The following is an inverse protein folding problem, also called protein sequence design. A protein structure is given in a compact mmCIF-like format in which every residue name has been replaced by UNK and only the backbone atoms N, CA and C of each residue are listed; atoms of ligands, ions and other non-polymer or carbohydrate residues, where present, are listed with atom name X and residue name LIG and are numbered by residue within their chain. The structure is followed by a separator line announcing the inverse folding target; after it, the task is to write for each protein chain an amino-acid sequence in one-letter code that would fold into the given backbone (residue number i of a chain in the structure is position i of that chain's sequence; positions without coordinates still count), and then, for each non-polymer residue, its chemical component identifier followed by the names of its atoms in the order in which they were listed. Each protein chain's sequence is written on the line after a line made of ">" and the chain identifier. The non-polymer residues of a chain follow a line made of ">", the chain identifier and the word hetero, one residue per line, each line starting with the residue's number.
data_IF_330351799394
#
_entry.id   IF_330351799394
#
_cell.length_a   1.000
_cell.length_b   1.000
_cell.length_c   1.000
_cell.angle_alpha   90.00
_cell.angle_beta   90.00
_cell.angle_gamma   90.00
#
_symmetry.space_group_name_H-M   'P 1'
#
loop_
_entity.id
_entity.type
_entity.pdbx_description
1 polymer ?
#
# COMPACT_ATOMS: atom_id res chain seq x y z
N UNK A 1 -56.31 15.30 -39.12
CA UNK A 1 -54.71 16.00 -39.54
C UNK A 1 -54.10 16.01 -38.32
N UNK A 2 -54.50 16.93 -37.54
CA UNK A 2 -54.14 16.87 -36.45
C UNK A 2 -53.78 15.96 -34.94
N UNK A 3 -54.39 15.16 -35.04
CA UNK A 3 -54.16 13.76 -34.22
C UNK A 3 -53.19 12.92 -35.10
N UNK A 4 -52.91 12.85 -36.39
CA UNK A 4 -51.74 12.05 -37.13
C UNK A 4 -50.66 12.54 -37.22
N UNK A 5 -50.30 13.75 -36.75
CA UNK A 5 -49.01 14.18 -36.88
C UNK A 5 -48.63 14.61 -34.89
N UNK A 6 -49.74 13.96 -33.88
CA UNK A 6 -49.34 13.78 -33.10
C UNK A 6 -48.88 12.77 -32.62
N UNK A 7 -49.80 11.42 -32.89
CA UNK A 7 -48.51 10.37 -33.22
C UNK A 7 -47.53 9.99 -33.53
N UNK A 8 -47.23 10.64 -34.77
CA UNK A 8 -46.04 10.61 -35.47
C UNK A 8 -44.68 11.44 -34.50
N UNK A 9 -45.23 12.50 -34.21
CA UNK A 9 -44.39 12.93 -33.36
C UNK A 9 -44.01 12.25 -32.02
N UNK A 10 -45.08 11.30 -31.09
CA UNK A 10 -44.91 10.67 -30.27
C UNK A 10 -44.15 9.40 -30.22
N UNK A 11 -43.86 8.65 -31.57
CA UNK A 11 -43.27 7.53 -31.95
C UNK A 11 -41.83 8.04 -32.45
N UNK A 12 -41.81 8.79 -32.63
CA UNK A 12 -40.31 9.69 -33.20
C UNK A 12 -39.64 10.32 -31.88
N UNK A 13 -40.40 10.96 -30.59
CA UNK A 13 -39.51 10.93 -29.38
C UNK A 13 -39.24 9.75 -28.57
N UNK A 14 -40.63 9.18 -28.49
CA UNK A 14 -39.95 7.52 -27.95
C UNK A 14 -38.48 6.45 -29.14
N UNK A 15 -39.05 6.62 -29.92
CA UNK A 15 -37.61 5.94 -30.69
C UNK A 15 -36.50 6.62 -30.32
N UNK A 16 -36.40 7.85 -30.53
CA UNK A 16 -35.32 9.01 -30.44
C UNK A 16 -34.72 8.46 -28.63
N UNK A 17 -35.51 8.87 -27.84
CA UNK A 17 -35.14 8.37 -26.11
C UNK A 17 -34.44 6.89 -25.88
N UNK A 18 -35.02 5.94 -26.84
CA UNK A 18 -34.68 4.66 -26.80
C UNK A 18 -33.34 4.39 -27.71
N UNK A 19 -32.92 5.36 -28.41
CA UNK A 19 -31.56 5.24 -29.16
C UNK A 19 -30.58 6.34 -28.10
N UNK A 20 -30.77 7.14 -27.52
CA UNK A 20 -30.25 8.11 -26.54
C UNK A 20 -30.16 7.06 -25.11
N UNK A 21 -31.26 6.71 -24.95
CA UNK A 21 -30.33 5.76 -23.70
C UNK A 21 -29.47 4.27 -23.96
N UNK A 22 -29.60 3.88 -25.43
CA UNK A 22 -28.92 2.93 -25.73
C UNK A 22 -27.71 3.17 -26.11
N UNK A 23 -27.03 4.45 -26.64
CA UNK A 23 -25.89 5.78 -26.77
C UNK A 23 -25.57 5.62 -25.14
N UNK A 24 -26.49 6.32 -24.08
CA UNK A 24 -25.79 6.38 -22.80
C UNK A 24 -25.64 5.13 -22.10
N UNK A 25 -26.01 4.28 -22.32
CA UNK A 25 -25.67 3.39 -22.01
C UNK A 25 -23.69 2.48 -22.24
N UNK A 26 -24.38 2.16 -23.82
CA UNK A 26 -22.94 1.73 -24.37
C UNK A 26 -21.28 3.15 -24.12
N UNK A 27 -21.89 4.65 -23.59
CA UNK A 27 -20.92 5.49 -23.26
C UNK A 27 -20.65 5.22 -21.95
N UNK A 28 -21.33 4.55 -21.10
CA UNK A 28 -20.88 4.11 -19.60
C UNK A 28 -19.87 3.18 -19.98
N UNK A 29 -20.70 1.95 -20.13
CA UNK A 29 -20.36 0.47 -20.16
C UNK A 29 -18.64 0.73 -20.74
N UNK A 30 -18.63 1.74 -22.14
CA UNK A 30 -16.93 1.98 -22.29
C UNK A 30 -16.54 2.42 -21.29
N UNK A 31 -17.08 3.77 -20.76
CA UNK A 31 -16.07 4.85 -19.78
C UNK A 31 -15.73 3.37 -18.44
N UNK A 32 -16.47 2.38 -17.93
CA UNK A 32 -16.26 1.63 -17.26
C UNK A 32 -15.35 0.64 -17.26
N UNK A 33 -15.52 0.39 -18.46
CA UNK A 33 -14.15 -0.67 -18.94
C UNK A 33 -12.85 -0.40 -19.62
N UNK A 34 -12.47 1.02 -19.25
CA UNK A 34 -11.54 1.64 -20.34
C UNK A 34 -11.15 2.40 -18.45
N UNK A 35 -11.66 2.54 -17.26
CA UNK A 35 -11.13 2.67 -16.24
C UNK A 35 -10.58 1.11 -15.63
N UNK A 36 -11.70 0.46 -15.88
CA UNK A 36 -10.74 -1.07 -15.54
C UNK A 36 -9.75 -1.90 -16.39
N UNK A 37 -9.38 -1.29 -17.81
CA UNK A 37 -8.55 -1.27 -18.30
C UNK A 37 -7.03 -0.94 -17.79
N UNK A 38 -7.42 0.56 -17.34
CA UNK A 38 -6.83 1.47 -17.60
C UNK A 38 -5.85 1.46 -15.53
N UNK A 39 -6.57 0.67 -14.94
CA UNK A 39 -6.36 0.19 -13.56
C UNK A 39 -5.75 -1.03 -13.76
N UNK A 40 -5.99 -2.59 -14.26
CA UNK A 40 -5.15 -3.65 -15.24
C UNK A 40 -3.72 -3.29 -15.57
N UNK A 41 -3.69 -2.32 -16.24
CA UNK A 41 -2.66 -1.75 -17.08
C UNK A 41 -1.91 -1.08 -16.22
N UNK A 42 -2.07 -0.20 -15.57
CA UNK A 42 -1.20 0.31 -14.19
C UNK A 42 -0.95 -0.91 -13.49
N UNK A 43 -1.77 -2.04 -12.75
CA UNK A 43 -1.64 -3.33 -11.98
C UNK A 43 -0.12 -3.93 -13.02
N UNK A 44 -0.70 -4.25 -13.86
CA UNK A 44 0.47 -4.96 -14.82
C UNK A 44 2.03 -4.64 -15.24
N UNK A 45 1.66 -3.22 -15.50
CA UNK A 45 2.87 -3.12 -15.37
C UNK A 45 3.95 -2.47 -13.99
N UNK A 46 3.44 -1.97 -13.31
CA UNK A 46 4.16 -1.94 -11.68
C UNK A 46 3.74 -2.65 -10.72
N UNK A 47 3.31 -3.78 -10.92
CA UNK A 47 2.90 -4.97 -10.25
C UNK A 47 3.08 -6.76 -10.89
N UNK A 48 3.81 -6.36 -12.16
CA UNK A 48 3.80 -7.92 -12.30
C UNK A 48 2.43 -8.58 -12.72
N UNK A 49 2.44 -9.79 -13.03
CA UNK A 49 1.99 -10.71 -13.84
C UNK A 49 1.05 -12.09 -12.63
N UNK A 50 1.78 -11.53 -11.15
CA UNK A 50 1.31 -12.49 -9.87
C UNK A 50 -0.06 -12.41 -9.60
N UNK A 51 -0.94 -12.89 -9.12
CA UNK A 51 -1.86 -13.13 -8.63
C UNK A 51 -1.87 -12.54 -7.23
N UNK A 52 -2.80 -11.18 -7.34
CA UNK A 52 -3.29 -10.57 -5.91
C UNK A 52 -4.00 -10.58 -5.09
N UNK A 53 -3.45 -11.35 -4.03
CA UNK A 53 -3.90 -11.83 -2.55
C UNK A 53 -4.93 -10.21 -1.77
N UNK A 54 -3.61 -9.32 -1.99
CA UNK A 54 -4.64 -8.49 -0.95
C UNK A 54 -3.80 -6.78 -2.26
N UNK A 55 -4.64 -5.84 -2.18
CA UNK A 55 -4.56 -4.26 -2.72
C UNK A 55 -4.57 -3.48 -1.78
N UNK A 56 -4.46 -2.89 -1.24
CA UNK A 56 -4.52 -1.41 -0.41
C UNK A 56 -5.33 -0.78 -0.98
N UNK A 57 -4.92 -0.71 -2.04
CA UNK A 57 -6.23 0.45 -2.95
C UNK A 57 -7.50 0.05 -2.30
N UNK A 58 -7.76 -1.62 -2.52
CA UNK A 58 -9.03 -1.86 -2.60
C UNK A 58 -9.76 -2.33 -1.34
N UNK A 59 -8.86 -2.68 -0.29
CA UNK A 59 -8.26 -3.02 0.77
C UNK A 59 -8.67 -2.16 2.09
N UNK A 60 -8.91 -3.38 3.31
CA UNK A 60 -9.10 -2.85 4.59
C UNK A 60 -7.81 -2.52 5.11
N UNK A 61 -7.14 -1.92 6.24
CA UNK A 61 -6.08 -2.14 7.35
C UNK A 61 -5.94 -3.59 7.89
N UNK A 62 -4.61 -4.23 7.93
CA UNK A 62 -4.77 -5.65 8.35
C UNK A 62 -3.84 -5.11 10.03
N UNK A 63 -4.74 -5.91 11.09
CA UNK A 63 -3.51 -5.91 12.41
C UNK A 63 -3.80 -7.21 12.80
N UNK A 64 -2.57 -6.91 13.40
CA UNK A 64 -1.77 -8.20 14.67
C UNK A 64 -2.04 -7.79 15.67
N UNK A 65 -1.92 -9.00 16.71
CA UNK A 65 -2.25 -8.72 18.52
C UNK A 65 -0.56 -9.72 18.40
N UNK A 66 0.71 -8.79 19.47
CA UNK A 66 1.55 -9.44 19.11
C UNK A 66 1.76 -9.66 20.89
N UNK A 67 1.55 -11.10 20.83
CA UNK A 67 2.42 -11.23 22.64
C UNK A 67 2.45 -9.79 23.25
N UNK A 68 2.34 -9.61 24.92
CA UNK A 68 2.19 -8.67 25.28
C UNK A 68 1.55 -7.31 25.16
N UNK A 69 0.41 -7.87 24.67
CA UNK A 69 -0.78 -6.30 24.28
C UNK A 69 -0.84 -5.82 23.26
N UNK A 70 0.49 -5.55 22.75
CA UNK A 70 0.49 -4.37 21.54
C UNK A 70 0.04 -4.58 20.37
N UNK A 71 -0.29 -4.54 19.35
CA UNK A 71 -1.38 -4.42 18.35
C UNK A 71 -0.56 -4.03 17.21
N UNK A 72 -0.24 -4.48 16.34
CA UNK A 72 0.15 -3.67 15.20
C UNK A 72 -0.83 -3.96 14.17
N UNK A 73 -0.67 -2.35 13.45
CA UNK A 73 -1.89 -2.30 12.51
C UNK A 73 -1.12 -1.61 11.42
N UNK A 74 -1.07 -1.78 10.01
CA UNK A 74 -0.51 -1.30 8.59
C UNK A 74 -1.41 -1.34 7.44
N UNK A 75 -1.18 -1.11 6.30
CA UNK A 75 -1.79 -1.59 5.10
C UNK A 75 -0.34 -1.61 4.27
N UNK A 76 -0.28 -2.99 3.61
CA UNK A 76 0.42 -2.61 2.48
C UNK A 76 0.25 -2.20 1.49
N UNK A 77 1.07 -2.16 0.25
CA UNK A 77 0.31 -1.40 -1.14
C UNK A 77 -0.10 -3.17 -1.72
N UNK A 78 0.71 -3.93 -1.79
CA UNK A 78 0.29 -5.28 -2.50
C UNK A 78 0.81 -6.36 -2.04
N UNK A 79 0.27 -7.61 -1.89
CA UNK A 79 0.40 -8.88 -1.66
C UNK A 79 0.01 -9.51 -2.75
N UNK A 80 1.25 -10.33 -3.25
CA UNK A 80 1.25 -11.12 -4.51
C UNK A 80 1.40 -12.33 -4.42
N UNK A 81 0.87 -13.38 -5.15
CA UNK A 81 1.38 -14.96 -5.23
C UNK A 81 1.79 -14.58 -6.71
N UNK A 82 3.17 -15.60 -6.93
CA UNK A 82 3.85 -16.14 -7.85
C UNK A 82 2.88 -16.93 -8.80
N UNK A 83 2.54 -16.62 -9.92
CA UNK A 83 1.59 -18.13 -10.02
C UNK A 83 2.50 -19.64 -11.03
N UNK A 84 3.72 -19.34 -10.99
CA UNK A 84 4.74 -20.77 -11.11
C UNK A 84 4.96 -21.12 -9.63
N UNK A 85 5.42 -20.09 -8.86
CA UNK A 85 6.40 -21.01 -8.41
C UNK A 85 5.31 -21.01 -6.53
N UNK A 86 3.89 -20.40 -6.66
CA UNK A 86 3.17 -20.03 -5.73
C UNK A 86 3.37 -19.39 -4.30
N UNK A 87 4.66 -18.85 -4.79
CA UNK A 87 5.28 -17.74 -3.32
C UNK A 87 4.56 -17.22 -2.85
N UNK A 88 4.52 -16.48 -1.78
CA UNK A 88 3.26 -14.87 -1.51
C UNK A 88 4.74 -14.04 -1.15
N UNK A 89 5.03 -13.09 -2.01
CA UNK A 89 5.60 -11.84 -1.41
C UNK A 89 4.87 -10.42 -1.47
N UNK A 90 5.67 -9.88 -0.63
CA UNK A 90 4.40 -8.12 0.04
C UNK A 90 5.44 -7.19 -0.66
N UNK A 91 5.14 -6.15 -1.45
CA UNK A 91 5.10 -4.98 -2.34
C UNK A 91 4.95 -3.99 -1.76
N UNK A 92 5.51 -2.80 -1.72
CA UNK A 92 5.49 -1.49 -1.06
C UNK A 92 6.02 -0.72 -1.92
N UNK A 93 5.01 0.26 -2.37
CA UNK A 93 5.84 0.99 -3.44
C UNK A 93 6.23 2.67 -2.99
N UNK A 94 7.36 3.05 -3.87
CA UNK A 94 8.01 4.37 -3.05
C UNK A 94 8.01 5.19 -4.22
N UNK A 95 7.79 6.49 -3.91
CA UNK A 95 8.29 7.58 -5.01
C UNK A 95 9.74 7.97 -5.04
N UNK A 96 10.53 8.21 -5.69
CA UNK A 96 11.26 8.64 -5.64
C UNK A 96 12.45 8.07 -6.47
N UNK A 97 13.82 8.77 -6.44
CA UNK A 97 14.95 7.16 -6.48
C UNK A 97 15.31 6.50 -5.79
N UNK A 98 15.64 5.01 -6.22
CA UNK A 98 16.21 4.25 -5.60
C UNK A 98 17.32 4.37 -4.94
N UNK A 99 17.83 4.47 -3.63
CA UNK A 99 18.92 4.55 -3.06
C UNK A 99 19.90 3.15 -3.45
N UNK A 100 21.14 3.33 -3.70
CA UNK A 100 21.88 2.30 -4.13
C UNK A 100 21.79 0.99 -3.57
N UNK A 101 21.23 0.91 -1.98
CA UNK A 101 20.69 -0.15 -1.09
C UNK A 101 19.80 -0.11 -0.34
N UNK A 102 19.11 -1.10 -0.23
CA UNK A 102 18.12 -1.11 0.62
C UNK A 102 18.45 -0.39 2.24
N UNK A 103 17.33 0.58 2.42
CA UNK A 103 17.37 1.23 3.99
C UNK A 103 16.56 -0.16 4.86
N UNK A 104 17.80 -0.45 6.49
CA UNK A 104 16.77 -0.93 7.49
C UNK A 104 15.73 -1.14 7.66
N UNK A 105 15.28 0.86 7.49
CA UNK A 105 13.93 0.51 7.71
C UNK A 105 12.56 -0.01 6.89
N UNK A 106 13.29 0.26 5.62
CA UNK A 106 12.30 -0.53 4.28
C UNK A 106 12.25 -1.87 5.09
N UNK A 107 13.69 -2.42 4.99
CA UNK A 107 13.55 -3.90 5.82
C UNK A 107 12.77 -4.31 7.28
N UNK A 108 12.79 -3.83 8.04
CA UNK A 108 11.87 -3.95 9.19
C UNK A 108 10.19 -3.11 8.73
N UNK A 109 10.06 -2.41 7.63
CA UNK A 109 8.32 -1.94 7.14
C UNK A 109 8.04 -3.54 6.37
N UNK A 110 8.49 -3.93 5.68
CA UNK A 110 8.37 -5.59 5.04
C UNK A 110 8.16 -6.57 5.62
N UNK A 111 9.02 -6.63 7.17
CA UNK A 111 8.96 -7.41 7.66
C UNK A 111 7.52 -7.35 8.97
N UNK A 112 6.86 -6.19 9.26
CA UNK A 112 5.69 -5.90 10.09
C UNK A 112 4.48 -6.57 9.00
N UNK A 113 4.95 -6.21 7.48
CA UNK A 113 3.53 -6.60 6.82
C UNK A 113 4.18 -8.60 6.43
N UNK A 114 5.07 -9.08 6.04
CA UNK A 114 5.24 -9.96 6.56
C UNK A 114 4.16 -10.69 8.13
N UNK A 115 4.91 -10.42 8.77
CA UNK A 115 4.00 -10.96 10.34
C UNK A 115 2.54 -10.55 10.19
N UNK A 116 1.86 -9.34 9.79
CA UNK A 116 0.43 -9.16 9.38
C UNK A 116 -0.10 -10.01 8.20
N UNK A 117 0.69 -10.47 7.05
CA UNK A 117 0.17 -11.12 6.51
C UNK A 117 -0.29 -12.66 6.36
N UNK A 118 0.65 -13.11 7.45
CA UNK A 118 0.92 -14.46 7.41
C UNK A 118 0.37 -14.95 8.60
N UNK A 119 -0.34 -13.93 9.52
CA UNK A 119 -1.26 -14.00 10.31
C UNK A 119 -2.66 -13.94 10.02
N UNK A 120 -3.04 -12.67 8.67
CA UNK A 120 -4.37 -12.64 8.38
C UNK A 120 -4.67 -13.58 7.19
N UNK A 121 -3.60 -13.70 6.63
CA UNK A 121 -4.12 -14.80 5.25
C UNK A 121 -3.82 -16.52 5.97
N UNK A 122 -3.23 -16.31 6.69
CA UNK A 122 -2.71 -17.82 7.04
C UNK A 122 -1.75 -19.04 5.50
N UNK A 123 -0.97 -17.49 5.47
CA UNK A 123 0.15 -18.18 4.16
C UNK A 123 1.71 -17.69 4.49
N UNK A 124 2.59 -18.58 4.31
CA UNK A 124 3.80 -17.81 4.18
C UNK A 124 3.94 -17.40 3.78
N UNK A 125 4.92 -15.82 4.06
CA UNK A 125 5.24 -14.70 2.91
C UNK A 125 7.00 -14.74 3.01
N UNK A 126 7.30 -15.66 1.70
CA UNK A 126 8.76 -15.55 1.66
C UNK A 126 9.82 -14.29 1.59
N UNK A 127 8.97 -12.98 0.79
CA UNK A 127 10.15 -11.63 0.52
C UNK A 127 9.18 -10.65 0.61
N UNK A 128 10.19 -9.63 0.75
CA UNK A 128 9.57 -8.55 0.30
C UNK A 128 10.40 -7.75 -0.83
N UNK A 129 9.67 -6.91 -1.08
CA UNK A 129 9.95 -5.80 -2.57
C UNK A 129 9.36 -4.46 -2.31
N UNK A 130 10.36 -3.60 -2.11
CA UNK A 130 10.27 -2.20 -1.93
C UNK A 130 10.17 -1.29 -4.00
N UNK A 131 9.51 -1.06 -4.25
CA UNK A 131 9.99 -0.55 -6.14
C UNK A 131 9.68 0.45 -5.83
N UNK A 132 10.72 1.15 -6.56
CA UNK A 132 10.68 2.85 -6.61
C UNK A 132 10.07 3.23 -7.99
N UNK A 133 8.93 3.74 -8.25
CA UNK A 133 8.00 3.63 -9.85
C UNK A 133 8.62 4.84 -10.23
N UNK A 134 9.31 5.83 -9.62
CA UNK A 134 10.25 7.03 -10.73
C UNK A 134 11.51 6.81 -10.94
N UNK A 135 11.96 5.36 -10.51
CA UNK A 135 13.53 5.18 -10.73
C UNK A 135 13.67 3.78 -12.02
N UNK A 136 12.76 3.98 -12.86
CA UNK A 136 12.45 2.53 -14.09
C UNK A 136 11.91 1.62 -13.27
N UNK A 137 10.91 1.32 -12.03
CA UNK A 137 10.29 0.01 -11.54
C UNK A 137 11.98 -0.41 -10.72
N UNK A 138 12.94 0.42 -10.45
CA UNK A 138 14.10 -0.52 -9.79
C UNK A 138 13.35 -0.77 -8.38
N UNK A 139 14.07 -2.19 -7.87
CA UNK A 139 13.21 -3.25 -7.02
C UNK A 139 14.49 -3.40 -5.61
N UNK A 140 14.18 -3.37 -5.03
CA UNK A 140 15.51 -3.50 -3.37
C UNK A 140 14.51 -4.78 -3.02
N UNK A 141 15.05 -5.96 -2.56
CA UNK A 141 13.90 -7.29 -1.98
C UNK A 141 14.87 -7.50 -0.43
N UNK A 142 14.41 -7.83 0.46
CA UNK A 142 14.26 -8.39 1.49
C UNK A 142 13.58 -10.24 2.32
N UNK A 143 14.72 -11.06 2.46
CA UNK A 143 13.95 -12.15 2.61
C UNK A 143 13.44 -12.15 3.82
N UNK A 144 12.13 -12.94 4.63
CA UNK A 144 11.37 -13.48 5.65
C UNK A 144 12.19 -14.13 6.30
N UNK A 145 13.40 -13.69 6.92
CA UNK A 145 14.56 -14.32 7.68
C UNK A 145 13.80 -14.81 8.65
N UNK A 146 14.18 -15.61 9.88
CA UNK A 146 13.95 -15.28 11.07
C UNK A 146 14.77 -14.11 11.72
N UNK A 147 16.16 -13.54 11.61
CA UNK A 147 16.56 -12.79 12.09
C UNK A 147 16.32 -11.37 11.80
N UNK A 148 15.51 -11.23 10.73
CA UNK A 148 14.45 -10.04 10.77
C UNK A 148 13.24 -9.82 11.44
N UNK A 149 12.83 -11.22 11.37
CA UNK A 149 11.41 -11.42 12.44
C UNK A 149 11.91 -11.33 13.86
N UNK A 150 12.96 -11.27 14.07
CA UNK A 150 13.54 -10.98 15.86
C UNK A 150 13.66 -9.69 15.89
N UNK A 151 14.13 -8.95 14.93
CA UNK A 151 14.64 -7.69 15.47
C UNK A 151 13.38 -6.71 15.12
N UNK A 152 12.45 -7.14 14.37
CA UNK A 152 11.03 -6.47 14.42
C UNK A 152 10.41 -6.67 15.58
N UNK A 153 10.57 -7.24 15.97
CA UNK A 153 10.31 -8.15 17.12
C UNK A 153 10.36 -7.12 18.69
N UNK A 154 11.81 -6.67 18.44
CA UNK A 154 13.01 -6.36 19.36
C UNK A 154 12.45 -4.54 19.31
N UNK A 155 12.56 -3.97 17.88
CA UNK A 155 11.97 -2.94 17.83
C UNK A 155 10.44 -2.80 18.17
N UNK A 156 9.22 -3.56 17.95
CA UNK A 156 7.95 -3.55 18.89
C UNK A 156 8.13 -3.02 19.94
N UNK A 157 8.63 -3.84 20.68
CA UNK A 157 8.83 -4.39 22.03
C UNK A 157 9.17 -2.98 22.41
N UNK A 158 10.47 -2.44 22.29
CA UNK A 158 11.08 -1.41 22.51
C UNK A 158 10.04 0.38 22.40
N UNK A 159 9.59 0.33 21.25
CA UNK A 159 8.03 1.38 20.58
C UNK A 159 6.98 0.77 21.87
N UNK A 160 7.07 0.17 21.94
CA UNK A 160 5.78 -0.50 23.33
C UNK A 160 6.08 0.32 24.41
N UNK A 161 7.55 -0.59 25.04
CA UNK A 161 8.39 0.40 26.48
C UNK A 161 8.21 1.35 26.56
N UNK A 162 8.64 2.47 25.40
CA UNK A 162 8.81 3.43 25.27
C UNK A 162 7.38 4.15 25.62
N UNK A 163 6.27 3.58 24.78
CA UNK A 163 4.65 4.27 24.82
C UNK A 163 4.48 3.86 26.71
N UNK A 164 4.29 3.50 27.54
CA UNK A 164 4.14 3.09 28.57
C UNK A 164 4.91 4.01 29.46
N UNK A 165 5.95 4.06 29.22
CA UNK A 165 6.67 5.23 30.09
C UNK A 165 6.08 6.27 30.02
N UNK A 166 6.18 7.08 29.05
CA UNK A 166 5.33 8.18 28.36
C UNK A 166 4.02 8.40 29.14
N UNK A 167 3.38 7.61 29.34
CA UNK A 167 2.05 6.94 29.76
C UNK A 167 2.11 7.72 31.60
N UNK A 168 3.07 7.07 32.10
CA UNK A 168 3.62 7.36 33.26
C UNK A 168 4.29 9.00 33.50
N UNK A 169 4.64 9.19 32.84
CA UNK A 169 5.02 10.58 31.97
C UNK A 169 6.71 10.53 32.99
N UNK A 170 7.23 9.37 32.32
CA UNK A 170 8.40 9.10 32.03
C UNK A 170 8.99 9.57 30.87
N UNK A 171 8.99 10.29 30.34
CA UNK A 171 9.47 11.16 29.16
C UNK A 171 10.94 10.50 28.98
N UNK A 172 11.09 9.61 27.68
CA UNK A 172 12.15 9.40 27.46
C UNK A 172 13.38 10.31 26.64
N UNK A 173 14.33 10.21 27.10
CA UNK A 173 15.57 11.32 26.78
C UNK A 173 15.27 10.86 24.56
N UNK A 174 15.60 11.91 24.40
CA UNK A 174 15.56 12.13 22.53
C UNK A 174 16.37 12.36 22.56
N UNK A 175 17.01 10.93 21.86
CA UNK A 175 18.67 10.81 21.14
C UNK A 175 18.27 10.50 19.55
N UNK A 176 19.21 10.80 19.06
CA UNK A 176 19.35 11.24 17.58
C UNK A 176 20.02 9.54 16.90
N UNK A 177 19.15 9.14 16.13
CA UNK A 177 19.94 7.54 15.73
C UNK A 177 20.76 8.10 14.39
N UNK A 178 21.16 9.05 14.04
CA UNK A 178 21.64 8.96 12.63
C UNK A 178 22.83 10.20 12.56
N UNK A 179 24.05 10.35 11.54
CA UNK A 179 24.59 11.14 11.71
C UNK A 179 24.50 11.90 10.37
N UNK A 180 23.38 12.41 9.08
CA UNK A 180 22.69 12.30 8.33
C UNK A 180 22.04 13.95 8.66
N UNK A 181 22.88 14.98 8.41
CA UNK A 181 22.24 16.18 8.47
C UNK A 181 21.14 16.35 8.02
N UNK A 182 20.92 15.77 6.55
CA UNK A 182 19.78 16.37 6.11
C UNK A 182 18.23 15.57 6.64
N UNK A 183 18.30 14.42 7.28
CA UNK A 183 17.60 14.01 8.58
C UNK A 183 17.21 15.03 8.93
N UNK A 184 18.47 16.04 9.35
CA UNK A 184 17.83 17.07 11.13
C UNK A 184 16.83 18.11 10.20
N UNK A 185 17.49 18.16 8.90
CA UNK A 185 17.00 19.24 8.38
C UNK A 185 14.85 19.59 7.95
N UNK A 186 14.44 18.05 7.57
CA UNK A 186 13.53 17.38 7.53
C UNK A 186 12.56 17.22 8.26
N UNK A 187 13.16 17.14 9.59
CA UNK A 187 12.58 16.36 10.67
C UNK A 187 11.99 17.40 11.14
N UNK A 188 10.40 17.06 11.32
CA UNK A 188 8.55 17.86 12.24
C UNK A 188 9.67 17.94 14.00
N UNK A 189 10.34 16.58 14.42
CA UNK A 189 10.83 16.99 15.92
C UNK A 189 12.35 18.04 15.86
N UNK A 190 12.64 19.07 15.15
CA UNK A 190 13.91 19.88 15.00
C UNK A 190 14.56 20.62 16.44
N UNK A 191 12.89 21.61 16.44
CA UNK A 191 12.52 22.18 17.83
C UNK A 191 12.81 21.62 18.69
N UNK A 192 12.63 20.27 18.95
CA UNK A 192 12.59 19.10 20.84
C UNK A 192 13.76 18.66 20.80
N UNK A 193 14.39 18.53 19.37
CA UNK A 193 15.46 17.91 19.42
C UNK A 193 16.90 18.54 20.26
N UNK A 194 17.22 17.56 21.22
CA UNK A 194 18.33 18.44 21.77
C UNK A 194 20.01 18.08 20.60
N UNK A 195 20.09 17.06 20.18
CA UNK A 195 21.10 16.53 19.00
C UNK A 195 20.41 16.62 18.15
N UNK A 196 20.31 17.84 17.49
CA UNK A 196 20.27 18.60 16.21
C UNK A 196 21.52 18.57 15.74
N UNK A 197 21.42 18.05 14.01
CA UNK A 197 22.96 18.33 13.19
C UNK A 197 22.89 19.58 12.67
N UNK A 198 23.51 20.35 12.82
CA UNK A 198 23.68 22.06 12.31
C UNK A 198 24.52 21.69 11.09
#
# INVERSE_FOLDING_TARGET
>A
MREFFLEYKLVILTVSAILFALIFIDVVFRSAKHKIKKKKDFYKKNYGSGNVIYAGSDSGLLSYQIDGGTTLIGKPDLVLQDKKTKEVFVVDLKSGKAPPEMSKYHSLQLAAYFLMVEKNFSTPVKRGVIRYLDDNNKEHSVENSPELQTELLERIMAIADAKKKMHKNESPQLVRNHSVQHRCEVCEYKSECPQVLV
#
